data_IF_073776097070
#
_entry.id   IF_073776097070
#
_cell.length_a   1.000
_cell.length_b   1.000
_cell.length_c   1.000
_cell.angle_alpha   90.00
_cell.angle_beta   90.00
_cell.angle_gamma   90.00
#
_symmetry.space_group_name_H-M   'P 1'
#
loop_
_entity.id
_entity.type
_entity.pdbx_description
1 polymer ?
#
# COMPACT_ATOMS: atom_id res chain seq x y z
N UNK A 1 2.14 -33.60 -1.80
CA UNK A 1 1.15 -33.03 -1.08
C UNK A 1 1.60 -32.23 0.17
N UNK A 2 2.47 -32.97 0.75
CA UNK A 2 2.72 -32.06 1.84
C UNK A 2 3.57 -31.22 1.81
N UNK A 3 4.16 -30.34 0.99
CA UNK A 3 5.14 -29.50 0.11
C UNK A 3 4.24 -28.51 0.20
N UNK A 4 2.44 -28.54 -0.27
CA UNK A 4 1.30 -27.82 -0.73
C UNK A 4 0.72 -27.44 0.46
N UNK A 5 0.48 -28.43 1.45
CA UNK A 5 0.38 -28.10 3.04
C UNK A 5 1.31 -27.03 3.37
N UNK A 6 1.98 -27.40 3.06
CA UNK A 6 3.43 -26.26 4.40
C UNK A 6 3.40 -24.88 3.81
N UNK A 7 3.22 -24.64 2.38
CA UNK A 7 3.05 -23.63 1.67
C UNK A 7 1.58 -22.95 2.40
N UNK A 8 0.52 -24.13 2.21
CA UNK A 8 -0.58 -22.87 2.26
C UNK A 8 -0.61 -22.40 3.70
N UNK A 9 -0.19 -23.57 4.91
CA UNK A 9 0.08 -23.11 6.08
C UNK A 9 0.93 -21.62 6.51
N UNK A 10 1.58 -21.54 5.89
CA UNK A 10 2.86 -20.34 5.81
C UNK A 10 2.25 -18.97 5.28
N UNK A 11 1.30 -19.27 4.14
CA UNK A 11 0.70 -17.53 3.99
C UNK A 11 -0.27 -17.46 4.98
N UNK A 12 -1.17 -18.70 5.55
CA UNK A 12 -2.07 -18.26 6.24
C UNK A 12 -1.56 -17.78 7.90
N UNK A 13 -0.19 -17.67 7.99
CA UNK A 13 0.70 -17.00 9.04
C UNK A 13 0.95 -15.80 8.88
N UNK A 14 1.69 -15.48 7.63
CA UNK A 14 1.44 -14.32 6.62
C UNK A 14 0.42 -13.52 6.91
N UNK A 15 -1.00 -13.56 7.17
CA UNK A 15 -2.36 -13.16 6.97
C UNK A 15 -2.92 -12.39 8.66
N UNK A 16 -1.37 -12.65 9.43
CA UNK A 16 -2.39 -11.48 10.52
C UNK A 16 -2.75 -10.28 10.70
N UNK A 17 -3.74 -9.78 11.19
CA UNK A 17 -4.38 -8.62 11.00
C UNK A 17 -3.54 -7.46 11.25
N UNK A 18 -2.41 -6.82 10.46
CA UNK A 18 -1.47 -6.06 10.56
C UNK A 18 -2.85 -4.80 11.22
N UNK A 19 -2.63 -4.44 11.89
CA UNK A 19 -3.86 -2.98 12.28
C UNK A 19 -3.59 -2.49 11.11
N UNK A 20 -4.89 -1.93 10.26
CA UNK A 20 -5.28 -0.84 9.62
C UNK A 20 -5.30 0.24 10.62
N UNK A 21 -4.11 0.87 10.93
CA UNK A 21 -4.31 1.78 11.57
C UNK A 21 -4.95 3.32 10.62
N UNK A 22 -5.65 3.23 9.89
CA UNK A 22 -6.27 4.45 8.94
C UNK A 22 -7.21 4.94 9.77
N UNK A 23 -7.69 4.10 10.88
CA UNK A 23 -8.97 4.94 11.89
C UNK A 23 -8.10 5.24 13.17
N UNK A 24 -7.27 4.81 13.63
CA UNK A 24 -6.23 4.98 14.76
C UNK A 24 -4.88 6.16 14.66
N UNK A 25 -4.36 6.26 13.60
CA UNK A 25 -3.88 7.13 13.00
C UNK A 25 -4.23 8.55 12.36
N UNK A 26 -6.22 8.95 12.56
CA UNK A 26 -6.92 9.73 12.17
C UNK A 26 -7.27 10.49 13.32
N UNK A 27 -7.37 9.71 14.11
CA UNK A 27 -7.61 9.77 16.15
C UNK A 27 -6.75 10.66 16.56
N UNK A 28 -5.40 10.08 15.73
CA UNK A 28 -4.04 10.88 16.69
C UNK A 28 -3.75 12.10 16.07
N UNK A 29 -4.56 12.21 15.11
CA UNK A 29 -3.56 13.26 13.89
C UNK A 29 -4.76 14.36 14.39
N UNK A 30 -6.01 14.44 14.54
CA UNK A 30 -7.13 15.26 14.68
C UNK A 30 -6.83 15.10 16.43
N UNK A 31 -6.09 14.68 16.75
CA UNK A 31 -5.65 14.84 18.46
C UNK A 31 -4.57 15.49 19.03
N UNK A 32 -3.86 15.38 17.45
CA UNK A 32 -2.27 16.12 17.72
C UNK A 32 -2.49 18.28 17.44
N UNK A 33 -1.76 18.61 18.61
CA UNK A 33 -2.07 19.91 18.39
C UNK A 33 -0.66 20.59 17.72
N UNK A 34 -0.37 19.38 16.65
CA UNK A 34 0.97 19.69 16.13
C UNK A 34 0.78 19.56 14.69
N UNK A 35 0.27 20.74 14.36
CA UNK A 35 0.20 20.75 12.25
C UNK A 35 1.38 19.99 11.61
N UNK A 36 2.59 20.41 11.83
CA UNK A 36 3.49 19.36 11.19
C UNK A 36 3.72 17.66 11.82
N UNK A 37 3.02 17.39 12.16
CA UNK A 37 2.71 16.04 12.01
C UNK A 37 1.47 15.65 10.98
N UNK A 38 0.72 16.27 10.84
CA UNK A 38 -0.81 16.41 9.94
C UNK A 38 -0.01 16.93 8.52
N UNK A 39 1.05 17.63 8.11
CA UNK A 39 1.16 17.83 6.96
C UNK A 39 2.63 16.59 6.46
N UNK A 40 2.98 15.99 7.69
CA UNK A 40 3.91 15.13 7.69
C UNK A 40 3.65 13.92 6.68
N UNK A 41 2.20 13.31 7.16
CA UNK A 41 1.56 12.47 6.87
C UNK A 41 0.66 12.78 5.58
N UNK A 42 0.36 14.16 5.32
CA UNK A 42 -0.30 14.19 3.96
C UNK A 42 0.59 13.79 2.82
N UNK A 43 2.27 14.50 2.61
CA UNK A 43 3.38 14.20 2.10
C UNK A 43 3.73 12.46 1.92
N UNK A 44 3.63 11.96 3.35
CA UNK A 44 3.75 10.49 2.82
C UNK A 44 2.86 9.90 2.31
N UNK A 45 1.38 10.55 2.30
CA UNK A 45 0.03 9.63 1.58
C UNK A 45 -0.01 10.18 0.09
N UNK A 46 0.75 10.89 -0.48
CA UNK A 46 0.88 11.41 -1.41
C UNK A 46 2.18 10.68 -1.78
N UNK A 47 3.40 10.62 -1.17
CA UNK A 47 4.50 10.02 -1.92
C UNK A 47 3.93 8.43 -1.77
N UNK A 48 3.34 7.85 -1.14
CA UNK A 48 2.53 6.01 -1.18
C UNK A 48 1.76 5.85 -2.62
N UNK A 49 0.71 6.93 -2.47
CA UNK A 49 0.25 7.34 -3.97
C UNK A 49 0.84 7.42 -5.34
N UNK A 50 2.16 7.76 -5.21
CA UNK A 50 2.91 7.91 -6.62
C UNK A 50 2.96 6.81 -7.19
N UNK A 51 3.36 5.61 -6.13
CA UNK A 51 4.17 4.53 -6.67
C UNK A 51 2.98 3.66 -7.27
N UNK A 52 1.66 3.44 -6.93
CA UNK A 52 1.06 2.90 -7.82
C UNK A 52 0.41 3.32 -9.27
N UNK A 53 0.16 4.67 -9.26
CA UNK A 53 -0.13 5.81 -10.51
C UNK A 53 1.20 5.38 -11.72
N UNK A 54 2.52 5.06 -10.66
CA UNK A 54 3.66 4.84 -11.79
C UNK A 54 3.66 3.47 -12.24
N UNK A 55 3.36 2.49 -11.91
CA UNK A 55 3.01 1.47 -12.27
C UNK A 55 2.24 1.27 -13.65
N UNK A 56 0.92 2.29 -13.00
CA UNK A 56 -0.10 1.92 -14.05
C UNK A 56 0.31 2.13 -15.06
N UNK A 57 0.91 3.86 -14.74
CA UNK A 57 2.04 4.08 -16.43
C UNK A 57 2.42 3.21 -17.32
N UNK A 58 3.56 2.62 -16.14
CA UNK A 58 3.93 1.94 -17.38
C UNK A 58 3.60 0.65 -17.97
N UNK A 59 2.95 0.20 -16.87
CA UNK A 59 1.57 -1.12 -17.47
C UNK A 59 0.75 -0.50 -18.45
N UNK A 60 0.34 0.55 -18.87
CA UNK A 60 -0.39 0.94 -20.42
C UNK A 60 0.80 1.17 -21.24
N UNK A 61 1.75 2.04 -21.02
CA UNK A 61 2.81 1.97 -21.92
C UNK A 61 3.28 0.95 -22.25
N UNK A 62 3.57 0.05 -21.97
CA UNK A 62 4.25 -1.45 -22.01
C UNK A 62 3.37 -1.92 -23.42
N UNK A 63 1.90 -2.00 -22.53
CA UNK A 63 0.60 -2.56 -23.22
C UNK A 63 0.76 -1.98 -24.66
N UNK A 64 0.20 -0.30 -24.81
CA UNK A 64 0.44 0.68 -26.07
C UNK A 64 1.22 0.11 -27.06
N UNK A 65 2.96 -0.08 -26.44
CA UNK A 65 3.93 -0.62 -27.83
C UNK A 65 4.09 -1.50 -28.12
N UNK A 66 3.50 -2.47 -27.17
CA UNK A 66 2.92 -4.32 -27.67
C UNK A 66 1.55 -4.14 -28.99
N UNK A 67 0.68 -3.39 -28.81
CA UNK A 67 -0.21 -3.28 -29.19
C UNK A 67 -0.51 -2.49 -30.41
N UNK A 68 0.66 -1.20 -30.81
CA UNK A 68 0.69 -0.53 -31.23
C UNK A 68 1.78 -0.80 -32.28
N UNK A 69 1.34 -1.49 -33.47
CA UNK A 69 1.97 -2.27 -34.93
C UNK A 69 3.09 -1.19 -35.00
#
# INVERSE_FOLDING_TARGET
MKNKILTSVFFIFLSIPGFSQCAMCRAVLESSENDGMAEGINNGIMYLAFLPYLIVFFMIFFVYKKFKK
#
